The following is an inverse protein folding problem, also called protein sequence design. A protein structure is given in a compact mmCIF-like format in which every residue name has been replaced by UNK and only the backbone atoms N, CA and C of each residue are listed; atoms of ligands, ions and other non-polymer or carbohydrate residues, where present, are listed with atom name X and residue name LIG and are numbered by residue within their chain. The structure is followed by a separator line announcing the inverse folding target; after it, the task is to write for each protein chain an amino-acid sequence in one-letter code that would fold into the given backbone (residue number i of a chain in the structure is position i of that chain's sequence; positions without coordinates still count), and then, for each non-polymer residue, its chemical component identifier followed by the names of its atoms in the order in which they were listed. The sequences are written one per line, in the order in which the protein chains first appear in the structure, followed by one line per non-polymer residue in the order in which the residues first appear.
data_IF_476609311567
#
_entry.id   IF_476609311567
#
_cell.length_a   1.000
_cell.length_b   1.000
_cell.length_c   1.000
_cell.angle_alpha   90.00
_cell.angle_beta   90.00
_cell.angle_gamma   90.00
#
_symmetry.space_group_name_H-M   'P 1'
#
loop_
_entity.id
_entity.type
_entity.pdbx_description
1 polymer ?
#
# COMPACT_ATOMS: atom_id res chain seq x y z
N UNK A 1 -17.03 18.76 -31.21
CA UNK A 1 -17.68 18.28 -29.90
C UNK A 1 -16.65 18.40 -28.49
N UNK A 2 -17.20 19.19 -28.02
CA UNK A 2 -16.29 19.40 -26.53
C UNK A 2 -16.40 17.88 -25.82
N UNK A 3 -15.59 17.33 -25.79
CA UNK A 3 -15.98 15.99 -24.78
C UNK A 3 -16.07 16.01 -23.33
N UNK A 4 -16.94 16.44 -23.41
CA UNK A 4 -17.37 15.55 -21.56
C UNK A 4 -16.59 15.27 -20.88
N UNK A 5 -15.73 15.76 -19.53
CA UNK A 5 -15.07 15.41 -18.81
C UNK A 5 -15.40 14.38 -17.94
N UNK A 6 -14.77 13.10 -17.96
CA UNK A 6 -15.68 12.04 -16.91
C UNK A 6 -15.95 12.50 -15.37
N UNK A 7 -16.42 12.84 -14.67
CA UNK A 7 -16.79 13.26 -12.85
C UNK A 7 -16.78 11.78 -12.45
N UNK A 8 -16.29 11.76 -11.57
CA UNK A 8 -16.29 10.83 -10.39
C UNK A 8 -17.45 10.87 -9.62
N UNK A 9 -18.23 9.86 -9.40
CA UNK A 9 -19.18 9.93 -8.60
C UNK A 9 -18.97 9.39 -6.85
N UNK A 10 -18.80 10.12 -6.03
CA UNK A 10 -18.16 9.75 -4.82
C UNK A 10 -19.31 8.90 -4.21
N UNK A 11 -20.43 8.86 -4.61
CA UNK A 11 -21.78 7.60 -4.08
C UNK A 11 -21.97 6.70 -4.55
N UNK A 12 -21.02 6.20 -5.66
CA UNK A 12 -20.33 5.03 -5.71
C UNK A 12 -19.22 4.44 -5.56
N UNK A 13 -18.92 3.32 -6.01
CA UNK A 13 -18.17 2.49 -5.96
C UNK A 13 -17.02 2.94 -7.08
N UNK A 14 -15.51 3.49 -6.36
CA UNK A 14 -14.64 4.24 -7.15
C UNK A 14 -13.41 3.22 -8.01
N UNK A 15 -13.10 2.36 -8.04
CA UNK A 15 -11.83 1.85 -7.94
C UNK A 15 -12.04 1.69 -9.97
N UNK A 16 -13.01 1.09 -10.41
CA UNK A 16 -13.37 1.17 -11.96
C UNK A 16 -13.88 2.59 -12.23
N UNK A 17 -13.94 3.89 -11.21
CA UNK A 17 -14.51 4.80 -11.87
C UNK A 17 -13.19 5.95 -12.20
N UNK A 18 -12.14 5.51 -11.44
CA UNK A 18 -11.21 6.53 -11.58
C UNK A 18 -10.12 6.13 -12.69
N UNK A 19 -9.94 5.40 -13.43
CA UNK A 19 -9.39 4.85 -14.57
C UNK A 19 -10.12 5.47 -15.62
N UNK A 20 -11.26 6.27 -15.70
CA UNK A 20 -12.34 7.20 -17.05
C UNK A 20 -11.61 8.43 -16.85
N UNK A 21 -10.47 8.80 -15.88
CA UNK A 21 -10.30 10.10 -15.74
C UNK A 21 -8.87 10.66 -16.57
N UNK A 22 -8.50 9.50 -17.05
CA UNK A 22 -7.38 9.68 -18.01
C UNK A 22 -6.36 10.80 -17.68
N UNK A 23 -5.99 11.21 -18.25
CA UNK A 23 -4.92 12.82 -17.66
C UNK A 23 -5.20 13.50 -16.63
N UNK A 24 -6.89 13.96 -16.21
CA UNK A 24 -7.33 14.34 -15.21
C UNK A 24 -7.07 13.85 -13.73
N UNK A 25 -6.70 12.27 -14.11
CA UNK A 25 -5.98 11.91 -12.78
C UNK A 25 -5.31 12.23 -11.26
N UNK A 26 -4.08 12.64 -11.81
CA UNK A 26 -3.25 13.02 -11.32
C UNK A 26 -3.30 14.35 -10.41
N UNK A 27 -4.16 15.33 -11.25
CA UNK A 27 -4.90 16.32 -10.45
C UNK A 27 -5.86 15.72 -9.40
N UNK A 28 -6.91 15.62 -9.87
CA UNK A 28 -7.92 14.78 -9.40
C UNK A 28 -7.41 13.75 -7.87
N UNK A 29 -6.80 13.04 -7.96
CA UNK A 29 -6.25 12.15 -6.58
C UNK A 29 -5.75 13.46 -5.63
N UNK A 30 -4.96 13.73 -6.05
CA UNK A 30 -4.04 15.00 -4.95
C UNK A 30 -4.81 15.78 -4.58
N UNK A 31 -5.82 16.17 -4.58
CA UNK A 31 -6.91 17.17 -3.80
C UNK A 31 -8.12 16.22 -3.06
N UNK A 32 -7.19 16.88 -1.73
CA UNK A 32 -7.97 15.34 -0.35
C UNK A 32 -8.71 15.74 0.05
N UNK A 33 -9.76 14.82 0.25
CA UNK A 33 -11.43 15.37 0.76
C UNK A 33 -10.72 14.43 2.40
N UNK A 34 -11.00 15.69 3.51
CA UNK A 34 -10.98 15.46 4.84
C UNK A 34 -12.07 14.84 5.51
N UNK A 35 -11.83 13.55 5.79
CA UNK A 35 -13.34 12.89 6.15
C UNK A 35 -13.02 11.44 7.35
N UNK A 36 -13.75 11.06 7.90
CA UNK A 36 -13.34 10.05 8.92
C UNK A 36 -13.95 8.83 8.10
N UNK A 37 -14.74 9.05 6.99
CA UNK A 37 -15.52 8.29 6.73
C UNK A 37 -14.69 7.71 4.96
N UNK A 38 -14.50 6.84 5.10
CA UNK A 38 -13.63 6.55 3.86
C UNK A 38 -14.90 6.08 2.29
N UNK A 39 -14.30 6.27 1.14
CA UNK A 39 -15.42 6.01 -0.10
C UNK A 39 -15.51 4.12 0.11
N UNK A 40 -16.66 3.98 -0.55
CA UNK A 40 -16.67 2.57 -1.23
C UNK A 40 -15.32 2.30 -1.81
N UNK A 41 -15.07 1.32 -2.15
CA UNK A 41 -14.53 1.00 -3.29
C UNK A 41 -14.85 0.04 -4.26
N UNK A 42 -15.09 -1.18 -4.34
CA UNK A 42 -16.17 -2.13 -4.75
C UNK A 42 -17.09 -2.41 -4.69
N UNK A 43 -18.22 -2.87 -5.55
CA UNK A 43 -19.91 -3.14 -4.99
C UNK A 43 -19.89 -3.92 -4.61
N UNK A 44 -19.10 -5.54 -5.05
CA UNK A 44 -19.16 -6.55 -4.12
C UNK A 44 -18.81 -6.42 -2.16
N UNK A 45 -19.24 -6.78 -1.43
CA UNK A 45 -19.11 -6.69 -0.14
C UNK A 45 -17.57 -7.55 0.14
N UNK A 46 -17.61 -8.76 -0.59
CA UNK A 46 -16.57 -9.94 -0.66
C UNK A 46 -14.97 -8.58 -1.48
N UNK A 47 -14.82 -8.12 -2.32
CA UNK A 47 -13.71 -7.21 -2.42
C UNK A 47 -13.95 -6.05 -1.47
N UNK A 48 -14.71 -5.28 -1.69
CA UNK A 48 -14.56 -4.40 -0.17
C UNK A 48 -14.11 -4.81 0.92
N UNK A 49 -14.17 -5.79 1.52
CA UNK A 49 -13.76 -6.22 3.04
C UNK A 49 -12.18 -6.75 2.69
N UNK A 50 -11.83 -6.98 1.42
CA UNK A 50 -10.39 -6.85 1.34
C UNK A 50 -9.86 -6.13 1.03
N UNK A 51 -10.18 -4.83 1.19
CA UNK A 51 -9.78 -3.40 0.71
C UNK A 51 -9.14 -3.32 2.94
N UNK A 52 -10.05 -3.79 3.30
CA UNK A 52 -10.27 -3.04 4.55
C UNK A 52 -9.25 -3.10 5.42
N UNK A 53 -8.09 -2.70 6.50
CA UNK A 53 -6.99 -3.10 7.22
C UNK A 53 -7.01 -2.21 8.18
N UNK A 54 -7.16 -3.02 9.74
CA UNK A 54 -7.39 -1.67 10.42
C UNK A 54 -6.05 -2.11 10.95
N UNK A 55 -5.03 -1.32 11.69
CA UNK A 55 -3.77 -0.61 11.68
C UNK A 55 -3.21 -1.64 13.13
N UNK A 56 -4.00 -2.17 13.51
CA UNK A 56 -3.21 -3.06 14.54
C UNK A 56 -2.84 -4.60 13.74
N UNK A 57 -3.35 -4.90 12.81
CA UNK A 57 -3.30 -6.26 11.66
C UNK A 57 -1.71 -6.10 11.75
N UNK A 58 -1.16 -4.70 11.24
CA UNK A 58 0.60 -4.59 10.94
C UNK A 58 1.08 -5.10 11.70
N UNK A 59 1.20 -5.04 13.17
CA UNK A 59 1.77 -5.56 14.30
C UNK A 59 1.67 -7.10 14.66
N UNK A 60 0.24 -6.86 14.49
CA UNK A 60 -0.02 -8.18 14.62
C UNK A 60 0.28 -10.05 13.98
N UNK A 61 0.19 -9.19 12.76
CA UNK A 61 0.97 -10.23 12.00
C UNK A 61 2.24 -10.03 11.87
N UNK A 62 2.80 -9.27 11.69
CA UNK A 62 4.32 -8.86 11.37
C UNK A 62 5.55 -9.54 12.43
N UNK A 63 5.00 -8.77 13.76
CA UNK A 63 5.78 -8.54 14.88
C UNK A 63 5.68 -10.50 15.36
N UNK A 64 5.31 -11.34 14.88
CA UNK A 64 5.14 -12.68 15.13
C UNK A 64 6.50 -13.64 14.09
N UNK A 65 6.50 -12.76 12.88
CA UNK A 65 7.91 -13.10 12.04
C UNK A 65 8.71 -12.45 12.41
N UNK A 66 8.76 -11.64 12.44
CA UNK A 66 10.22 -10.84 12.92
C UNK A 66 10.86 -11.67 14.60
N UNK A 67 9.80 -12.01 15.36
CA UNK A 67 10.22 -12.71 16.75
C UNK A 67 11.10 -14.19 16.20
N UNK A 68 10.10 -14.81 15.25
CA UNK A 68 10.68 -16.09 14.51
C UNK A 68 12.10 -16.05 14.04
N UNK A 69 12.37 -14.84 13.16
CA UNK A 69 13.36 -14.58 12.62
C UNK A 69 14.54 -14.20 13.64
N UNK A 70 14.35 -13.76 14.61
CA UNK A 70 15.16 -13.22 15.36
C UNK A 70 15.21 -14.64 16.17
N UNK A 71 14.53 -15.39 16.74
CA UNK A 71 15.17 -16.55 17.96
C UNK A 71 15.59 -17.34 16.18
N UNK A 72 15.23 -17.95 15.31
CA UNK A 72 16.15 -18.21 14.06
C UNK A 72 17.54 -18.28 14.13
N UNK A 73 17.60 -16.73 13.53
CA UNK A 73 19.21 -16.48 14.26
C UNK A 73 19.77 -16.84 14.91
N UNK A 74 19.43 -16.76 16.45
CA UNK A 74 20.40 -17.58 17.42
C UNK A 74 20.22 -18.50 17.12
N UNK A 75 19.46 -19.51 17.10
CA UNK A 75 19.50 -20.80 17.14
C UNK A 75 20.17 -21.74 16.04
N UNK A 76 20.91 -20.72 15.28
CA UNK A 76 21.78 -21.09 13.66
C UNK A 76 22.98 -20.64 14.50
N UNK A 77 23.19 -20.22 15.64
CA UNK A 77 24.19 -19.91 16.27
C UNK A 77 24.52 -18.53 16.26
N UNK A 78 24.30 -17.44 15.38
CA UNK A 78 24.69 -16.28 15.91
C UNK A 78 24.59 -15.36 17.16
N UNK A 79 25.77 -14.86 17.25
CA UNK A 79 26.02 -14.45 18.59
C UNK A 79 24.90 -12.82 18.72
N UNK A 80 24.41 -12.57 19.88
CA UNK A 80 23.77 -11.25 20.04
C UNK A 80 24.22 -9.97 19.36
N UNK A 81 25.48 -9.85 19.51
CA UNK A 81 26.25 -8.53 18.54
C UNK A 81 26.04 -9.13 17.31
N UNK A 82 25.68 -10.13 16.57
CA UNK A 82 25.47 -10.56 15.13
C UNK A 82 24.13 -10.11 14.90
N UNK A 83 23.44 -10.90 15.97
CA UNK A 83 21.81 -10.64 15.40
C UNK A 83 21.48 -9.32 15.72
N UNK A 84 21.84 -8.44 16.24
CA UNK A 84 21.77 -7.00 16.81
C UNK A 84 22.66 -6.19 14.90
N UNK A 85 23.52 -6.45 14.96
CA UNK A 85 24.03 -5.93 13.55
C UNK A 85 23.09 -6.12 12.53
N UNK A 86 22.28 -7.51 11.99
CA UNK A 86 21.48 -8.12 10.83
C UNK A 86 20.24 -7.24 11.05
N UNK A 87 19.75 -7.28 12.79
CA UNK A 87 18.45 -6.23 12.42
C UNK A 87 18.55 -4.92 12.39
N UNK A 88 19.50 -3.88 12.48
CA UNK A 88 20.03 -2.68 12.47
C UNK A 88 20.14 -2.67 10.95
N UNK A 89 20.84 -3.19 10.51
CA UNK A 89 21.05 -3.39 8.78
C UNK A 89 19.90 -3.47 7.81
N UNK A 90 19.09 -4.61 8.84
CA UNK A 90 17.39 -4.59 8.25
C UNK A 90 16.58 -3.58 8.43
N UNK A 91 16.62 -2.67 9.44
CA UNK A 91 16.29 -1.65 9.82
C UNK A 91 16.56 -0.45 8.33
N UNK A 92 17.89 -0.29 8.24
CA UNK A 92 18.57 0.55 7.60
C UNK A 92 18.41 0.18 6.13
N UNK A 93 18.40 -0.81 5.34
CA UNK A 93 17.56 -1.45 4.36
C UNK A 93 15.85 -0.96 4.02
N UNK A 94 15.24 -0.94 4.86
CA UNK A 94 14.16 -1.04 5.16
C UNK A 94 13.79 0.49 4.69
N UNK A 95 14.36 1.61 5.19
CA UNK A 95 14.10 2.85 4.80
C UNK A 95 14.61 3.47 3.73
N UNK A 96 15.64 2.51 2.90
CA UNK A 96 16.06 2.64 1.36
C UNK A 96 14.67 2.31 0.44
N UNK A 97 14.77 0.90 1.26
CA UNK A 97 13.34 0.24 0.19
C UNK A 97 11.91 1.28 0.66
N UNK A 98 11.72 1.74 1.54
CA UNK A 98 10.58 2.56 1.64
C UNK A 98 10.55 3.80 0.85
N UNK A 99 12.03 4.58 1.14
CA UNK A 99 12.41 5.40 -0.18
C UNK A 99 12.32 5.43 -1.50
N UNK A 100 12.30 4.30 -2.34
CA UNK A 100 12.61 3.75 -3.50
C UNK A 100 10.99 3.50 -3.93
N UNK A 101 10.29 2.83 -3.35
CA UNK A 101 8.70 2.16 -3.28
C UNK A 101 8.10 3.71 -3.39
N UNK A 102 8.14 4.47 -2.42
CA UNK A 102 7.41 5.36 -2.20
C UNK A 102 7.48 6.45 -2.97
N UNK A 103 8.86 6.82 -3.74
CA UNK A 103 9.19 7.74 -4.41
C UNK A 103 8.69 7.41 -6.05
N UNK A 104 9.15 6.33 -6.64
CA UNK A 104 9.44 5.63 -7.68
C UNK A 104 8.04 5.08 -8.14
N UNK A 105 7.13 4.29 -7.27
CA UNK A 105 5.91 3.15 -7.37
C UNK A 105 4.64 3.79 -6.70
N UNK A 106 5.28 4.49 -5.76
CA UNK A 106 3.32 4.86 -4.94
C UNK A 106 3.36 6.25 -5.41
N UNK A 107 4.37 7.13 -5.98
CA UNK A 107 4.12 8.23 -6.48
C UNK A 107 4.19 8.39 -8.39
N UNK A 108 4.10 7.22 -9.00
CA UNK A 108 4.14 7.39 -10.21
C UNK A 108 3.16 8.08 -11.15
N UNK A 109 3.18 8.61 -12.13
CA UNK A 109 2.12 9.14 -12.90
C UNK A 109 1.83 8.82 -13.89
N UNK A 110 0.93 8.58 -14.07
CA UNK A 110 -0.44 7.25 -14.92
C UNK A 110 -1.36 8.05 -15.25
N UNK A 111 -2.01 7.79 -16.65
CA UNK A 111 -3.04 8.21 -17.56
C UNK A 111 -3.49 7.80 -18.14
N UNK A 112 -3.53 6.15 -18.25
CA UNK A 112 -4.11 5.05 -18.64
C UNK A 112 -5.33 4.36 -17.32
N UNK A 113 -6.21 3.97 -18.34
CA UNK A 113 -7.85 3.17 -16.96
C UNK A 113 -7.19 2.66 -16.26
N UNK A 114 -6.23 1.30 -16.99
CA UNK A 114 -5.35 0.48 -15.47
C UNK A 114 -4.25 0.89 -14.91
N UNK A 115 -3.72 2.00 -15.23
CA UNK A 115 -2.47 2.89 -14.31
C UNK A 115 -3.20 3.43 -13.36
N UNK A 116 -4.08 4.34 -13.96
CA UNK A 116 -4.94 5.03 -12.70
C UNK A 116 -5.72 4.46 -11.46
N UNK A 117 -6.27 3.25 -12.25
CA UNK A 117 -7.08 1.81 -11.19
C UNK A 117 -5.66 1.65 -10.24
N UNK A 118 -4.48 1.05 -10.54
CA UNK A 118 -3.72 0.53 -10.22
C UNK A 118 -3.34 1.08 -8.81
N UNK A 119 -2.47 2.59 -9.41
CA UNK A 119 -2.23 3.70 -8.63
C UNK A 119 -3.23 4.04 -7.24
N UNK A 120 -4.51 3.94 -7.67
CA UNK A 120 -5.83 4.47 -7.12
C UNK A 120 -5.42 3.62 -5.44
N UNK A 121 -5.49 2.32 -6.01
CA UNK A 121 -5.55 0.88 -4.89
C UNK A 121 -4.17 1.17 -4.05
N UNK A 122 -3.04 1.54 -5.05
CA UNK A 122 -1.55 1.46 -4.12
C UNK A 122 -1.43 2.59 -3.38
N UNK A 123 -1.59 3.82 -3.92
CA UNK A 123 -1.43 4.79 -2.92
C UNK A 123 -2.32 6.04 -3.28
N UNK A 124 -3.10 6.42 -3.88
CA UNK A 124 -3.56 7.40 -4.71
C UNK A 124 -4.81 7.36 -3.74
N UNK A 125 -5.20 6.37 -3.39
CA UNK A 125 -6.79 6.36 -2.27
C UNK A 125 -6.19 7.33 -0.97
N UNK A 126 -4.91 7.18 -0.29
CA UNK A 126 -4.55 7.69 0.72
C UNK A 126 -4.17 9.65 0.53
N UNK A 127 -4.31 9.65 -0.78
CA UNK A 127 -3.74 11.08 -0.91
C UNK A 127 -4.72 11.66 -0.67
N UNK A 128 -6.17 10.84 -1.36
CA UNK A 128 -7.37 11.43 -2.06
C UNK A 128 -8.04 11.33 -0.74
N UNK A 129 -8.07 11.02 0.35
CA UNK A 129 -8.77 10.24 1.45
C UNK A 129 -7.85 9.83 2.63
N UNK A 130 -6.97 10.70 2.91
CA UNK A 130 -5.82 10.66 4.01
C UNK A 130 -6.50 10.62 5.12
N UNK A 131 -7.60 10.69 5.86
CA UNK A 131 -8.44 9.96 7.19
C UNK A 131 -9.37 8.75 6.95
N UNK A 132 -9.02 8.03 5.81
CA UNK A 132 -9.45 6.62 5.50
C UNK A 132 -8.47 5.50 6.85
N UNK A 133 -9.15 5.44 7.95
CA UNK A 133 -8.25 4.59 8.82
C UNK A 133 -7.98 2.78 8.68
N UNK A 134 -9.01 2.90 7.69
CA UNK A 134 -8.82 1.40 6.92
C UNK A 134 -8.36 1.30 6.19
N UNK A 135 -7.49 2.36 5.15
CA UNK A 135 -6.55 2.33 4.13
C UNK A 135 -5.53 3.14 4.09
N UNK A 136 -4.94 3.29 5.30
CA UNK A 136 -3.82 3.62 5.63
C UNK A 136 -2.78 3.08 5.74
N UNK A 137 -3.21 1.94 6.30
CA UNK A 137 -1.65 0.59 6.68
C UNK A 137 -2.12 -0.27 4.86
N UNK A 138 -0.59 -0.46 4.11
CA UNK A 138 -0.65 -1.46 3.41
C UNK A 138 -1.23 -2.91 3.84
N UNK A 139 -2.29 -3.06 2.84
CA UNK A 139 -2.66 -4.51 3.38
C UNK A 139 -1.58 -5.42 3.26
N UNK A 140 -1.70 -6.83 4.09
CA UNK A 140 -0.53 -7.42 4.51
C UNK A 140 -1.10 -8.81 2.80
N UNK A 141 -1.71 -9.04 2.85
CA UNK A 141 -1.82 -9.79 1.20
C UNK A 141 -1.09 -9.02 -0.19
N UNK A 142 -1.25 -7.87 0.05
CA UNK A 142 -0.70 -7.16 -1.00
C UNK A 142 1.10 -6.91 -0.93
N UNK A 143 1.35 -6.59 1.15
CA UNK A 143 2.76 -6.76 1.27
C UNK A 143 3.89 -7.98 0.67
N UNK A 144 2.64 -9.08 1.26
CA UNK A 144 3.56 -10.08 1.19
C UNK A 144 4.05 -10.51 -0.36
N UNK A 145 3.24 -10.07 -1.20
CA UNK A 145 3.73 -10.20 -2.85
C UNK A 145 5.20 -9.44 -3.04
N UNK A 146 4.59 -8.11 -2.50
CA UNK A 146 6.16 -7.47 -2.67
C UNK A 146 7.57 -7.54 -2.15
N UNK A 147 7.03 -8.69 -0.91
CA UNK A 147 8.55 -9.42 -0.25
C UNK A 147 9.01 -10.83 -0.76
N UNK A 148 7.57 -11.19 -1.41
CA UNK A 148 7.98 -12.55 -2.17
C UNK A 148 9.64 -12.23 -2.92
N UNK A 149 10.27 -11.51 -3.74
CA UNK A 149 11.34 -11.83 -4.12
C UNK A 149 12.22 -11.48 -2.84
N UNK A 150 12.35 -11.63 -2.08
CA UNK A 150 13.48 -11.20 -1.16
C UNK A 150 13.70 -12.62 -0.21
N UNK A 151 12.56 -13.20 -0.25
CA UNK A 151 12.26 -14.60 0.72
C UNK A 151 13.63 -15.76 0.02
N UNK A 152 13.24 -16.09 -1.20
CA UNK A 152 13.84 -16.11 -2.76
C UNK A 152 15.36 -15.99 -3.01
N UNK A 153 15.84 -15.01 -2.42
CA UNK A 153 17.49 -14.49 -2.40
C UNK A 153 17.63 -14.62 -1.23
N UNK A 154 17.05 -15.09 -0.35
CA UNK A 154 18.08 -15.26 1.27
C UNK A 154 18.27 -16.87 1.98
N UNK A 155 17.81 -17.71 0.65
CA UNK A 155 17.93 -19.13 1.05
C UNK A 155 19.26 -19.39 0.50
#
# INVERSE_FOLDING_TARGET
MVAHKFTVDLNKPLVFQVGHLGESYQEWVHQPIVSKEGPRFFDSDFWEFLTRTAWWAIPTIWLPVVCWCISMSVRMGHTLPQTALMVAFGIFLWTFVEYVLHRFLFHIETKSYWGNTIHYLLHGCHHKHPMDGLRLVFPPAAAAILCIPEVYLGM
#
